data_IF_212579911152
#
_entry.id   IF_212579911152
#
_cell.length_a   1.000
_cell.length_b   1.000
_cell.length_c   1.000
_cell.angle_alpha   90.00
_cell.angle_beta   90.00
_cell.angle_gamma   90.00
#
_symmetry.space_group_name_H-M   'P 1'
#
loop_
_entity.id
_entity.type
_entity.pdbx_description
1 polymer ?
#
# COMPACT_ATOMS: atom_id res chain seq x y z
N UNK A 1 66.82 50.82 -13.31
CA UNK A 1 66.63 49.69 -11.96
C UNK A 1 65.67 49.97 -11.75
N UNK A 2 64.68 49.66 -11.46
CA UNK A 2 62.79 50.10 -10.59
C UNK A 2 62.90 48.94 -10.11
N UNK A 3 62.87 49.15 -8.71
CA UNK A 3 62.50 48.56 -7.35
C UNK A 3 60.87 48.15 -7.58
N UNK A 4 60.90 47.22 -7.42
CA UNK A 4 59.67 46.02 -6.94
C UNK A 4 58.72 46.54 -5.56
N UNK A 5 57.74 47.12 -5.17
CA UNK A 5 57.44 46.95 -4.21
C UNK A 5 56.79 45.68 -3.73
N UNK A 6 57.26 44.70 -2.70
CA UNK A 6 56.22 43.78 -2.20
C UNK A 6 55.19 44.05 -1.43
N UNK A 7 54.02 43.75 -2.20
CA UNK A 7 53.10 43.68 -1.74
C UNK A 7 52.49 42.21 -0.92
N UNK A 8 51.99 42.45 0.37
CA UNK A 8 51.71 40.94 0.88
C UNK A 8 50.49 40.14 0.56
N UNK A 9 50.52 39.32 0.34
CA UNK A 9 49.18 38.49 -0.32
C UNK A 9 48.13 38.62 0.24
N UNK A 10 46.88 38.65 -0.33
CA UNK A 10 45.46 39.07 0.39
C UNK A 10 45.71 38.21 1.24
N UNK A 11 45.44 37.77 2.39
CA UNK A 11 44.71 36.85 3.45
C UNK A 11 43.33 36.70 3.11
N UNK A 12 43.50 35.50 2.49
CA UNK A 12 41.90 34.84 2.11
C UNK A 12 41.14 34.26 3.54
N UNK A 13 40.58 35.47 4.17
CA UNK A 13 39.56 34.51 5.28
C UNK A 13 38.70 34.11 4.95
N UNK A 14 39.00 32.66 5.18
CA UNK A 14 37.65 31.50 5.07
C UNK A 14 36.68 31.57 5.91
N UNK A 15 35.60 32.64 5.65
CA UNK A 15 34.45 32.97 6.47
C UNK A 15 33.69 31.23 6.71
N UNK A 16 34.06 30.65 8.33
CA UNK A 16 33.42 29.87 8.79
C UNK A 16 32.16 29.38 8.31
N UNK A 17 31.66 28.67 7.35
CA UNK A 17 30.99 28.22 7.32
C UNK A 17 29.59 27.80 8.47
N UNK A 18 28.86 28.37 9.05
CA UNK A 18 27.92 27.70 10.09
C UNK A 18 26.90 27.14 9.18
N UNK A 19 26.45 25.79 9.52
CA UNK A 19 26.86 24.87 10.66
C UNK A 19 26.16 23.55 9.49
N UNK A 20 26.71 22.62 9.63
CA UNK A 20 27.04 20.74 9.08
C UNK A 20 25.79 19.96 10.10
N UNK A 21 25.98 20.77 11.25
CA UNK A 21 24.02 19.87 12.16
C UNK A 21 22.81 20.06 11.51
N UNK A 22 23.01 20.89 10.99
CA UNK A 22 21.33 21.70 10.85
C UNK A 22 21.22 20.30 9.39
N UNK A 23 21.77 20.27 8.40
CA UNK A 23 21.49 19.48 7.54
C UNK A 23 21.39 18.22 7.88
N UNK A 24 22.06 17.85 8.88
CA UNK A 24 22.23 16.82 9.35
C UNK A 24 20.70 15.93 9.97
N UNK A 25 20.52 16.76 10.83
CA UNK A 25 19.05 16.84 11.43
C UNK A 25 18.09 16.33 10.04
N UNK A 26 18.11 17.52 9.60
CA UNK A 26 16.90 17.32 8.27
C UNK A 26 17.37 16.06 7.47
N UNK A 27 18.24 15.63 7.04
CA UNK A 27 18.56 14.41 6.23
C UNK A 27 18.25 13.27 7.74
N UNK A 28 18.18 13.48 8.85
CA UNK A 28 17.76 12.00 9.45
C UNK A 28 16.23 11.84 9.57
N UNK A 29 15.34 13.22 9.84
CA UNK A 29 13.90 13.56 9.49
C UNK A 29 13.47 13.06 7.87
N UNK A 30 14.11 12.95 7.00
CA UNK A 30 13.68 12.89 5.75
C UNK A 30 13.97 11.00 5.36
N UNK A 31 15.04 10.30 6.39
CA UNK A 31 15.23 9.39 6.65
C UNK A 31 14.11 8.36 7.19
N UNK A 32 13.86 8.81 8.53
CA UNK A 32 12.89 8.53 9.11
C UNK A 32 11.13 8.11 8.44
N UNK A 33 11.11 9.31 7.69
CA UNK A 33 9.99 9.67 6.79
C UNK A 33 9.55 8.66 6.03
N UNK A 34 11.06 8.37 5.14
CA UNK A 34 11.25 7.74 4.18
C UNK A 34 11.36 5.90 4.61
N UNK A 35 11.58 5.91 5.67
CA UNK A 35 11.37 4.22 6.33
C UNK A 35 9.80 4.17 7.09
N UNK A 36 9.43 5.53 7.70
CA UNK A 36 7.30 4.99 8.07
C UNK A 36 6.74 4.73 6.82
N UNK A 37 7.27 5.57 5.56
CA UNK A 37 6.85 4.99 4.19
C UNK A 37 6.77 3.48 4.04
N UNK A 38 8.21 3.45 3.71
CA UNK A 38 8.37 1.45 3.43
C UNK A 38 7.85 0.78 4.36
N UNK A 39 7.65 1.25 5.84
CA UNK A 39 6.91 0.35 6.68
C UNK A 39 5.19 0.14 6.50
N UNK A 40 4.75 1.18 5.69
CA UNK A 40 3.60 1.41 5.90
C UNK A 40 2.96 0.65 4.17
N UNK A 41 3.80 0.77 3.29
CA UNK A 41 3.79 0.00 1.95
C UNK A 41 3.76 -1.37 2.46
N UNK A 42 4.56 -1.92 3.27
CA UNK A 42 4.99 -3.55 3.11
C UNK A 42 3.99 -3.83 4.26
N UNK A 43 3.14 -3.36 5.38
CA UNK A 43 2.24 -3.75 5.93
C UNK A 43 0.64 -3.70 4.89
N UNK A 44 0.75 -2.84 4.35
CA UNK A 44 -0.30 -2.93 2.88
C UNK A 44 -0.25 -4.45 2.29
N UNK A 45 0.86 -4.32 1.90
CA UNK A 45 0.82 -5.90 1.27
C UNK A 45 0.90 -6.97 1.91
N UNK A 46 1.22 -7.29 2.96
CA UNK A 46 1.30 -8.18 3.84
C UNK A 46 0.09 -8.26 4.72
N UNK A 47 -1.22 -7.20 4.53
CA UNK A 47 -2.57 -7.79 5.09
C UNK A 47 -3.11 -7.84 4.20
N UNK A 48 -2.97 -7.25 2.74
CA UNK A 48 -3.71 -7.81 1.30
C UNK A 48 -3.43 -9.14 0.98
N UNK A 49 -2.04 -9.57 1.28
CA UNK A 49 -1.73 -10.90 0.82
C UNK A 49 -2.55 -11.91 2.22
N UNK A 50 -2.78 -11.52 3.30
CA UNK A 50 -3.33 -12.38 4.29
C UNK A 50 -4.55 -12.42 3.96
N UNK A 51 -5.29 -11.34 3.37
CA UNK A 51 -7.34 -11.33 2.94
C UNK A 51 -7.10 -12.16 1.67
N UNK A 52 -6.05 -11.99 0.56
CA UNK A 52 -6.19 -13.25 -0.47
C UNK A 52 -6.44 -14.43 0.03
N UNK A 53 -5.34 -14.95 1.00
CA UNK A 53 -5.15 -16.26 1.72
C UNK A 53 -6.27 -16.87 1.88
N UNK A 54 -7.30 -15.85 3.46
CA UNK A 54 -7.78 -16.01 3.61
C UNK A 54 -9.80 -16.38 2.67
N UNK A 55 -10.08 -15.32 1.37
CA UNK A 55 -10.64 -15.37 0.43
C UNK A 55 -10.20 -17.50 0.16
N UNK A 56 -9.31 -17.84 -0.36
CA UNK A 56 -8.87 -19.07 -0.80
C UNK A 56 -9.35 -20.00 0.52
N UNK A 57 -9.04 -20.06 1.28
CA UNK A 57 -9.34 -20.74 2.67
C UNK A 57 -11.04 -20.50 2.95
N UNK A 58 -11.67 -19.76 2.65
CA UNK A 58 -12.98 -20.04 2.30
C UNK A 58 -13.28 -20.80 0.74
N UNK A 59 -13.01 -20.33 0.31
CA UNK A 59 -13.51 -20.89 -0.67
C UNK A 59 -13.31 -22.14 -1.18
N UNK A 60 -12.20 -22.88 -0.63
CA UNK A 60 -11.98 -23.99 -0.09
C UNK A 60 -12.64 -24.80 0.48
N UNK A 61 -13.01 -24.28 1.94
CA UNK A 61 -14.09 -24.93 2.81
C UNK A 61 -15.50 -24.95 2.39
N UNK A 62 -16.51 -24.18 1.51
CA UNK A 62 -17.33 -23.78 1.06
C UNK A 62 -17.31 -25.02 -0.31
N UNK A 63 -16.27 -25.32 -1.12
CA UNK A 63 -16.45 -26.58 -2.04
C UNK A 63 -15.87 -27.68 -1.26
N UNK A 64 -15.60 -28.00 0.02
CA UNK A 64 -15.39 -28.80 0.77
C UNK A 64 -14.50 -29.48 0.01
N UNK A 65 -13.13 -28.86 -0.45
CA UNK A 65 -12.10 -29.29 -0.92
C UNK A 65 -11.17 -30.24 0.13
N UNK A 66 -10.44 -31.35 -0.40
CA UNK A 66 -9.60 -31.80 0.48
C UNK A 66 -8.19 -31.54 0.44
N UNK A 67 -7.00 -31.13 1.55
CA UNK A 67 -6.05 -30.23 1.55
C UNK A 67 -5.15 -30.27 0.30
N UNK A 68 -4.85 -31.62 0.11
CA UNK A 68 -4.27 -32.00 -1.32
C UNK A 68 -4.45 -31.06 -2.59
N UNK A 69 -5.82 -30.53 -2.35
CA UNK A 69 -6.82 -30.00 -3.83
C UNK A 69 -6.34 -28.74 -3.81
N UNK A 70 -6.32 -28.05 -2.21
CA UNK A 70 -6.52 -26.93 -1.64
C UNK A 70 -5.83 -25.65 -3.05
N UNK A 71 -4.32 -26.14 -2.98
CA UNK A 71 -3.44 -24.98 -4.07
C UNK A 71 -3.46 -25.02 -6.00
N UNK A 72 -4.13 -26.52 -5.60
CA UNK A 72 -3.92 -26.78 -7.21
C UNK A 72 -5.85 -26.40 -7.97
N UNK A 73 -6.94 -26.01 -6.91
CA UNK A 73 -7.82 -25.48 -7.31
C UNK A 73 -7.54 -23.83 -6.85
N UNK A 74 -7.17 -23.14 -5.95
CA UNK A 74 -7.07 -22.13 -5.34
C UNK A 74 -5.89 -21.59 -5.91
N UNK A 75 -5.11 -21.60 -6.33
CA UNK A 75 -3.86 -21.08 -6.80
C UNK A 75 -3.92 -20.25 -8.00
N UNK A 76 -4.74 -20.78 -9.00
CA UNK A 76 -4.66 -20.38 -10.56
C UNK A 76 -5.57 -19.10 -10.57
N UNK A 77 -6.35 -18.55 -9.72
CA UNK A 77 -7.51 -17.60 -9.48
C UNK A 77 -6.25 -16.47 -9.44
N UNK A 78 -6.62 -15.34 -10.20
CA UNK A 78 -5.57 -14.04 -9.47
C UNK A 78 -7.24 -13.32 -8.73
N UNK A 79 -6.97 -12.48 -7.65
CA UNK A 79 -8.06 -11.90 -6.74
C UNK A 79 -9.50 -11.51 -7.00
N UNK A 80 -8.95 -11.35 -8.29
CA UNK A 80 -10.91 -10.87 -8.51
C UNK A 80 -11.51 -11.61 -8.81
N UNK A 81 -10.47 -12.68 -9.69
CA UNK A 81 -11.33 -14.00 -9.66
C UNK A 81 -11.48 -14.96 -8.77
N UNK A 82 -10.59 -14.47 -7.89
CA UNK A 82 -11.06 -15.14 -6.81
C UNK A 82 -12.41 -14.96 -5.56
N UNK A 83 -12.37 -13.65 -5.66
CA UNK A 83 -13.16 -12.73 -4.98
C UNK A 83 -15.09 -13.44 -6.01
N UNK A 84 -14.98 -12.84 -7.14
CA UNK A 84 -16.02 -13.40 -8.42
C UNK A 84 -16.35 -14.82 -7.70
N UNK A 85 -15.65 -15.74 -7.99
CA UNK A 85 -15.94 -17.34 -7.58
C UNK A 85 -16.44 -17.30 -6.29
N UNK A 86 -16.12 -16.87 -5.55
CA UNK A 86 -16.30 -17.13 -3.99
C UNK A 86 -17.48 -15.89 -3.59
N UNK A 87 -18.02 -14.98 -4.11
CA UNK A 87 -19.07 -14.53 -4.15
C UNK A 87 -20.32 -14.98 -4.96
N UNK A 88 -20.14 -15.48 -5.99
CA UNK A 88 -20.93 -15.98 -6.59
C UNK A 88 -21.63 -17.65 -5.63
N UNK A 89 -20.34 -18.57 -5.63
CA UNK A 89 -20.58 -19.61 -4.60
C UNK A 89 -21.54 -19.09 -3.21
N UNK A 90 -20.81 -18.16 -2.71
CA UNK A 90 -21.83 -17.70 -1.24
C UNK A 90 -23.09 -17.20 -1.17
N UNK A 91 -23.01 -16.22 -2.80
CA UNK A 91 -24.61 -15.94 -2.69
C UNK A 91 -25.93 -17.35 -3.25
N UNK A 92 -25.02 -18.19 -3.64
CA UNK A 92 -25.65 -19.51 -4.12
C UNK A 92 -26.28 -20.56 -2.51
N UNK A 93 -25.28 -20.37 -1.84
CA UNK A 93 -25.81 -21.51 -0.28
C UNK A 93 -26.42 -20.32 0.29
N UNK A 94 -26.27 -18.87 0.55
CA UNK A 94 -27.01 -18.06 0.65
C UNK A 94 -27.51 -17.03 0.53
N UNK A 95 -28.67 -17.19 -0.58
CA UNK A 95 -29.56 -16.55 -0.86
C UNK A 95 -29.83 -15.11 -0.40
N UNK A 96 -30.02 -15.54 1.47
CA UNK A 96 -31.16 -14.29 1.98
C UNK A 96 -29.84 -13.25 2.35
N UNK A 97 -28.91 -13.49 2.08
CA UNK A 97 -27.15 -12.75 2.52
C UNK A 97 -26.95 -12.26 1.26
N UNK A 98 -27.49 -12.56 0.28
CA UNK A 98 -26.58 -12.00 -1.26
C UNK A 98 -26.56 -10.57 -1.22
N UNK A 99 -27.38 -9.43 -0.74
CA UNK A 99 -27.03 -8.22 -0.37
C UNK A 99 -25.10 -7.76 -0.38
N UNK A 100 -25.69 -8.54 1.24
CA UNK A 100 -24.69 -7.82 2.17
C UNK A 100 -22.70 -8.57 1.51
N UNK A 101 -23.02 -9.98 1.02
CA UNK A 101 -22.26 -10.71 0.12
C UNK A 101 -21.47 -9.61 -0.68
N UNK A 102 -22.76 -9.45 -1.78
CA UNK A 102 -22.33 -8.72 -3.02
C UNK A 102 -21.43 -7.45 -2.74
N UNK A 103 -22.08 -6.80 -1.42
CA UNK A 103 -21.29 -5.43 -0.83
C UNK A 103 -19.93 -5.85 -0.34
N UNK A 104 -19.42 -7.15 0.03
CA UNK A 104 -17.90 -6.62 1.02
C UNK A 104 -17.17 -7.59 -0.44
N UNK A 105 -17.78 -8.07 -1.11
CA UNK A 105 -16.30 -8.77 -2.07
C UNK A 105 -16.15 -7.71 -2.90
N UNK A 106 -17.68 -6.61 -3.85
CA UNK A 106 -17.19 -5.55 -4.10
C UNK A 106 -15.96 -4.30 -3.53
N UNK A 107 -16.47 -4.48 -2.31
CA UNK A 107 -14.98 -3.40 -1.61
C UNK A 107 -13.41 -4.31 -1.64
N UNK A 108 -13.92 -5.40 -1.28
CA UNK A 108 -12.31 -6.50 -1.83
C UNK A 108 -11.97 -5.89 -3.15
N UNK A 109 -12.43 -6.21 -4.46
CA UNK A 109 -12.20 -5.95 -5.63
C UNK A 109 -11.90 -4.27 -5.23
N UNK A 110 -12.48 -3.54 -5.12
CA UNK A 110 -12.20 -1.91 -4.82
C UNK A 110 -10.76 -1.65 -4.70
N UNK A 111 -10.54 -2.62 -3.25
CA UNK A 111 -9.67 -2.29 -2.48
C UNK A 111 -8.44 -3.32 -3.45
N UNK A 112 -8.38 -4.08 -4.02
CA UNK A 112 -7.34 -4.51 -5.24
C UNK A 112 -6.91 -3.14 -6.17
N UNK A 113 -7.83 -2.27 -6.36
CA UNK A 113 -7.12 -1.40 -7.11
C UNK A 113 -6.38 -0.34 -6.53
N UNK A 114 -6.50 -0.48 -5.23
CA UNK A 114 -5.20 0.28 -4.54
C UNK A 114 -3.67 -0.41 -4.82
N UNK A 115 -4.47 -2.06 -4.29
CA UNK A 115 -3.06 -2.80 -4.33
C UNK A 115 -2.25 -2.54 -5.62
N UNK A 116 -3.00 -2.72 -6.65
CA UNK A 116 -2.34 -2.39 -7.46
C UNK A 116 -1.62 -1.33 -8.17
N UNK A 117 -2.10 0.12 -7.29
CA UNK A 117 -1.10 1.29 -7.13
C UNK A 117 -0.47 1.56 -6.18
N UNK A 118 -0.19 0.62 -4.93
CA UNK A 118 0.89 0.13 -4.18
C UNK A 118 1.86 -0.86 -4.83
N UNK A 119 1.52 -1.65 -5.03
CA UNK A 119 2.35 -2.81 -5.51
C UNK A 119 3.23 -2.51 -6.81
N UNK A 120 2.41 -1.58 -7.67
CA UNK A 120 2.62 -1.11 -9.34
C UNK A 120 3.01 0.80 -9.36
N UNK A 121 3.04 0.89 -8.68
CA UNK A 121 2.70 2.57 -8.37
C UNK A 121 4.65 2.82 -7.93
N UNK A 122 5.20 4.12 -8.89
CA UNK A 122 6.11 4.63 -8.65
C UNK A 122 6.27 5.71 -7.43
N UNK A 123 6.96 5.03 -6.49
CA UNK A 123 7.04 5.59 -4.75
C UNK A 123 8.06 6.60 -4.60
N UNK A 124 7.18 7.62 -4.47
CA UNK A 124 8.13 8.99 -3.78
C UNK A 124 8.11 9.75 -2.44
N UNK A 125 9.27 9.36 -1.63
CA UNK A 125 9.04 9.14 0.00
C UNK A 125 9.90 10.64 0.07
N UNK A 126 9.02 11.91 0.35
CA UNK A 126 9.44 13.50 0.73
C UNK A 126 8.52 13.76 1.38
N UNK A 127 9.34 14.76 2.32
CA UNK A 127 8.90 15.68 3.17
C UNK A 127 7.11 16.08 3.24
N UNK A 128 6.49 15.95 2.08
CA UNK A 128 5.18 16.18 1.82
C UNK A 128 4.03 15.17 2.22
N UNK A 129 5.15 13.87 2.28
CA UNK A 129 4.51 12.64 2.71
C UNK A 129 4.43 11.38 1.13
N UNK A 130 4.64 10.56 1.38
CA UNK A 130 4.67 9.53 0.16
C UNK A 130 3.56 9.33 -0.63
N UNK A 131 3.93 9.67 -1.97
CA UNK A 131 2.65 9.91 -3.08
C UNK A 131 3.43 8.72 -3.59
N UNK A 132 2.79 8.08 -4.83
CA UNK A 132 2.13 6.93 -6.02
C UNK A 132 1.68 7.55 -7.03
N UNK A 133 2.98 7.43 -8.32
CA UNK A 133 2.41 7.39 -9.57
C UNK A 133 2.33 6.44 -10.13
N UNK A 134 1.24 6.40 -10.76
CA UNK A 134 0.78 5.04 -11.57
C UNK A 134 -0.01 5.32 -12.93
N UNK A 135 0.54 4.32 -13.86
CA UNK A 135 0.04 4.81 -15.16
C UNK A 135 -0.47 4.19 -15.51
N UNK A 136 -2.24 4.16 -15.56
CA UNK A 136 -3.18 3.16 -16.76
C UNK A 136 -2.82 2.41 -17.43
N UNK A 137 -2.27 0.93 -17.92
CA UNK A 137 -2.31 0.22 -18.99
C UNK A 137 -3.38 0.64 -19.86
N UNK A 138 -4.52 1.54 -19.58
CA UNK A 138 -5.64 1.42 -20.83
C UNK A 138 -5.57 2.75 -21.48
N UNK A 139 -5.58 3.99 -20.42
CA UNK A 139 -5.38 5.53 -21.00
C UNK A 139 -3.94 5.79 -21.04
N UNK A 140 -3.00 5.19 -20.63
CA UNK A 140 -1.43 5.63 -21.15
C UNK A 140 -1.52 7.17 -19.73
N UNK A 141 -2.40 7.80 -18.86
CA UNK A 141 -2.26 9.02 -18.72
C UNK A 141 -1.94 8.47 -16.86
N UNK A 142 -0.65 9.30 -16.45
CA UNK A 142 -0.24 9.03 -15.18
C UNK A 142 -1.25 9.89 -14.34
N UNK A 143 -1.20 8.92 -13.07
CA UNK A 143 -2.18 9.71 -11.99
C UNK A 143 -1.48 9.56 -10.39
N UNK A 144 -1.71 10.56 -9.92
CA UNK A 144 -1.06 10.56 -8.21
C UNK A 144 -1.96 10.38 -7.11
N UNK A 145 -1.27 9.73 -6.51
CA UNK A 145 -2.54 8.43 -5.18
C UNK A 145 -1.58 8.85 -4.03
N UNK A 146 -2.20 8.72 -2.61
CA UNK A 146 -1.82 8.66 -1.59
C UNK A 146 -1.37 9.98 -0.79
N UNK A 147 -1.47 11.30 -1.79
CA UNK A 147 -0.72 12.60 -1.99
C UNK A 147 -0.78 13.16 -0.06
N UNK A 148 -2.09 12.55 0.86
CA UNK A 148 -2.16 12.80 2.16
C UNK A 148 -1.57 12.28 2.91
N UNK A 149 -0.99 12.64 3.99
CA UNK A 149 0.18 12.50 5.41
C UNK A 149 -1.14 10.89 5.49
N UNK A 150 -0.89 10.36 5.75
CA UNK A 150 -1.69 8.64 6.36
C UNK A 150 -3.36 8.33 5.72
N UNK A 151 -3.01 8.45 4.22
CA UNK A 151 -3.87 7.76 3.32
C UNK A 151 -3.45 5.98 3.20
N UNK A 152 -2.28 5.70 3.39
CA UNK A 152 -1.80 4.56 3.72
C UNK A 152 -1.97 4.02 4.76
N UNK A 153 -2.78 4.31 5.58
CA UNK A 153 -3.40 3.51 6.66
C UNK A 153 -4.41 3.46 6.58
N UNK A 154 -5.11 1.70 6.01
CA UNK A 154 -6.54 1.29 6.17
C UNK A 154 -7.03 1.49 7.79
N UNK A 155 -7.86 2.14 7.91
CA UNK A 155 -8.52 2.52 9.13
C UNK A 155 -9.66 2.01 9.13
N UNK A 156 -10.24 1.41 10.12
CA UNK A 156 -11.81 1.07 9.95
C UNK A 156 -12.85 2.00 9.85
N UNK A 157 -12.26 3.35 10.56
CA UNK A 157 -12.79 4.37 10.92
C UNK A 157 -13.40 5.26 9.16
N UNK A 158 -12.70 5.22 8.72
CA UNK A 158 -12.58 5.81 6.80
C UNK A 158 -13.38 4.62 5.86
N UNK A 159 -14.17 3.79 6.47
CA UNK A 159 -14.68 2.88 5.82
C UNK A 159 -15.81 1.95 6.47
N UNK A 160 -17.20 2.78 6.66
CA UNK A 160 -18.13 2.08 7.46
C UNK A 160 -17.79 0.85 7.54
N UNK A 161 -18.12 0.33 8.43
CA UNK A 161 -18.91 -1.10 8.97
C UNK A 161 -17.73 -1.93 9.90
N UNK A 162 -18.02 -1.71 11.39
CA UNK A 162 -17.75 -2.38 12.42
C UNK A 162 -18.61 -3.42 12.59
N UNK A 163 -19.68 -3.63 11.57
CA UNK A 163 -20.56 -4.70 12.37
C UNK A 163 -20.90 -5.94 11.80
N UNK A 164 -19.85 -6.76 10.73
CA UNK A 164 -19.89 -8.12 9.71
C UNK A 164 -19.24 -9.13 10.48
N UNK A 165 -18.05 -8.58 11.59
CA UNK A 165 -16.92 -9.69 11.83
C UNK A 165 -17.96 -10.95 12.92
N UNK A 166 -19.10 -11.13 13.31
CA UNK A 166 -19.17 -12.43 13.80
C UNK A 166 -20.77 -13.19 12.99
N UNK A 167 -21.33 -12.57 12.34
CA UNK A 167 -22.48 -13.48 12.07
C UNK A 167 -21.91 -14.89 10.28
N UNK A 168 -20.74 -14.81 10.38
CA UNK A 168 -20.69 -16.17 9.50
C UNK A 168 -19.80 -17.26 9.90
N UNK A 169 -19.23 -17.31 11.65
CA UNK A 169 -18.79 -17.73 11.95
C UNK A 169 -19.53 -19.35 13.01
N UNK A 170 -20.59 -18.58 13.13
CA UNK A 170 -21.42 -18.79 14.29
C UNK A 170 -22.68 -20.14 13.44
N UNK A 171 -22.50 -20.67 12.55
CA UNK A 171 -22.98 -21.77 11.87
C UNK A 171 -22.53 -22.88 11.42
N UNK A 172 -21.23 -22.81 11.82
CA UNK A 172 -20.63 -23.90 11.75
C UNK A 172 -20.44 -25.48 12.76
#
# INVERSE_FOLDING_TARGET
MVARKKGDPPQHTFAATKKPDRDIAAAYALAAEQATGYQLIGQFISEFSQLDFSIRVLLANRLGLAKEYFDIVTAPYDFVMLCKVTQVLLCTQAPAKKKSIEKLFKDCITLNEDRVRVAHGMWTLGREGPTARHVSRSSLKPKFFFDQKNKLIWSPENGHHEDYYLDLVEDV
#
